data_IF_708056675663
#
_entry.id   IF_708056675663
#
_cell.length_a   1.000
_cell.length_b   1.000
_cell.length_c   1.000
_cell.angle_alpha   90.00
_cell.angle_beta   90.00
_cell.angle_gamma   90.00
#
_symmetry.space_group_name_H-M   'P 1'
#
loop_
_entity.id
_entity.type
_entity.pdbx_description
1 polymer ?
#
# COMPACT_ATOMS: atom_id res chain seq x y z
N UNK A 1 12.91 40.72 7.19
CA UNK A 1 12.48 39.33 7.55
C UNK A 1 11.59 38.75 6.47
N UNK A 2 11.83 37.66 5.71
CA UNK A 2 10.53 36.93 4.66
C UNK A 2 10.01 35.85 5.70
N UNK A 3 8.31 36.01 5.27
CA UNK A 3 8.07 34.74 6.16
C UNK A 3 8.57 33.28 5.50
N UNK A 4 8.81 32.46 6.22
CA UNK A 4 8.67 31.33 5.90
C UNK A 4 7.34 30.44 5.64
N UNK A 5 6.94 29.92 4.95
CA UNK A 5 5.64 28.84 4.73
C UNK A 5 6.26 27.49 5.59
N UNK A 6 4.86 28.11 6.69
CA UNK A 6 5.21 26.53 7.70
C UNK A 6 4.71 25.36 6.85
N UNK A 7 5.73 24.61 6.25
CA UNK A 7 4.88 22.97 6.30
C UNK A 7 4.53 22.43 7.24
N UNK A 8 2.68 22.65 7.37
CA UNK A 8 1.97 22.29 8.50
C UNK A 8 1.94 20.88 7.71
N UNK A 9 2.97 19.82 8.84
CA UNK A 9 3.08 18.77 8.51
C UNK A 9 1.76 17.90 9.25
N UNK A 10 1.03 17.50 8.53
CA UNK A 10 -0.58 17.23 8.79
C UNK A 10 -0.23 15.73 10.12
N UNK A 11 -0.51 15.58 10.89
CA UNK A 11 -0.81 14.16 11.47
C UNK A 11 -0.09 13.34 10.93
N UNK A 12 1.02 12.70 11.05
CA UNK A 12 1.44 11.37 10.55
C UNK A 12 1.17 10.31 11.67
N UNK A 13 -0.34 10.38 11.30
CA UNK A 13 -0.70 8.99 12.37
C UNK A 13 0.09 8.05 12.04
N UNK A 14 1.10 8.07 12.91
CA UNK A 14 2.01 6.47 12.93
C UNK A 14 1.72 5.62 13.22
N UNK A 15 0.22 5.36 13.31
CA UNK A 15 -0.28 3.55 13.55
C UNK A 15 0.38 3.56 11.99
N UNK A 16 1.73 2.99 12.12
CA UNK A 16 1.87 1.72 11.16
C UNK A 16 0.94 0.67 10.80
N UNK A 17 -0.47 1.05 9.95
CA UNK A 17 -1.16 -0.37 9.98
C UNK A 17 -0.86 -0.90 9.23
N UNK A 18 -0.84 -2.05 9.80
CA UNK A 18 -0.73 -3.29 8.69
C UNK A 18 -1.48 -3.32 7.36
N UNK A 19 -1.21 -3.11 6.24
CA UNK A 19 -2.04 -3.44 5.17
C UNK A 19 -2.83 -4.68 5.34
N UNK A 20 -3.96 -4.50 4.85
CA UNK A 20 -5.00 -5.41 5.32
C UNK A 20 -4.68 -7.23 4.62
N UNK A 21 -4.96 -8.10 5.16
CA UNK A 21 -4.89 -9.18 4.02
C UNK A 21 -5.85 -9.12 3.04
N UNK A 22 -5.71 -10.04 2.21
CA UNK A 22 -6.58 -10.01 1.02
C UNK A 22 -6.09 -11.52 0.33
N UNK A 23 -7.12 -12.14 -0.51
CA UNK A 23 -6.86 -13.41 -1.46
C UNK A 23 -7.64 -13.01 -2.37
N UNK A 24 -6.94 -12.68 -4.03
CA UNK A 24 -7.43 -12.61 -5.39
C UNK A 24 -6.74 -13.63 -6.41
N UNK A 25 -7.99 -13.96 -6.95
CA UNK A 25 -7.57 -14.48 -8.17
C UNK A 25 -6.36 -14.32 -8.64
N UNK A 26 -5.56 -14.92 -9.96
CA UNK A 26 -4.80 -14.30 -10.82
C UNK A 26 -4.80 -14.51 -12.01
N UNK A 27 -4.79 -14.15 -12.98
CA UNK A 27 -4.98 -14.49 -14.58
C UNK A 27 -4.80 -15.39 -15.29
N UNK A 28 -3.57 -16.27 -14.69
CA UNK A 28 -2.76 -17.98 -14.68
C UNK A 28 -4.13 -18.84 -14.25
N UNK A 29 -5.33 -18.71 -13.38
CA UNK A 29 -6.44 -19.49 -12.70
C UNK A 29 -5.97 -19.76 -10.71
N UNK A 30 -5.07 -18.97 -10.74
CA UNK A 30 -4.78 -19.23 -9.25
C UNK A 30 -5.22 -18.76 -8.28
N UNK A 31 -4.73 -18.72 -7.19
CA UNK A 31 -4.77 -17.48 -6.00
C UNK A 31 -3.77 -17.34 -5.66
N UNK A 32 -3.31 -15.54 -4.92
CA UNK A 32 -2.51 -15.05 -4.90
C UNK A 32 -3.08 -14.59 -3.44
N UNK A 33 -2.50 -14.62 -2.49
CA UNK A 33 -2.43 -13.69 -0.92
C UNK A 33 -1.60 -13.35 -0.38
N UNK A 34 -2.34 -11.42 0.08
CA UNK A 34 -1.02 -10.73 0.43
C UNK A 34 0.27 -11.59 1.55
N UNK A 35 -0.52 -12.00 2.53
CA UNK A 35 -0.02 -12.54 3.59
C UNK A 35 1.10 -13.87 3.30
N UNK A 36 1.40 -14.09 1.89
CA UNK A 36 2.31 -14.80 1.52
C UNK A 36 3.34 -14.46 1.36
N UNK A 37 3.45 -13.12 1.84
CA UNK A 37 4.83 -12.37 1.20
C UNK A 37 5.69 -11.64 2.50
N UNK A 38 4.42 -11.44 3.35
CA UNK A 38 5.40 -11.18 4.92
C UNK A 38 6.72 -11.59 5.52
N UNK A 39 7.40 -11.25 5.61
CA UNK A 39 8.80 -11.28 6.11
C UNK A 39 9.42 -11.73 5.25
N UNK A 40 9.28 -12.16 3.73
CA UNK A 40 9.85 -13.19 2.64
C UNK A 40 10.38 -11.41 1.98
N UNK A 41 9.67 -10.32 1.38
CA UNK A 41 10.25 -9.23 0.58
C UNK A 41 9.07 -8.21 0.90
N UNK A 42 9.68 -7.21 0.31
CA UNK A 42 8.89 -6.03 0.40
C UNK A 42 7.82 -6.43 -1.17
N UNK A 43 6.14 -6.15 -0.51
CA UNK A 43 5.18 -5.74 -1.65
C UNK A 43 4.64 -4.49 -2.08
N UNK A 44 4.90 -4.28 -3.82
CA UNK A 44 4.10 -2.92 -4.21
C UNK A 44 2.71 -3.24 -4.79
N UNK A 45 1.88 -2.69 -4.31
CA UNK A 45 0.44 -2.94 -4.82
C UNK A 45 0.13 -2.10 -5.93
N UNK A 46 -0.68 -2.27 -7.02
CA UNK A 46 -0.83 -1.03 -8.18
C UNK A 46 -2.07 -1.18 -8.21
N UNK A 47 -3.53 -0.43 -8.07
CA UNK A 47 -4.92 -0.83 -8.33
C UNK A 47 -4.76 0.29 -9.74
N UNK A 48 -5.86 -0.79 -10.54
CA UNK A 48 -6.18 0.24 -12.16
C UNK A 48 -7.36 0.30 -11.98
N UNK A 49 -8.09 0.89 -12.86
CA UNK A 49 -9.48 1.35 -12.98
C UNK A 49 -9.87 -0.03 -13.50
N UNK A 50 -9.41 -0.46 -14.74
CA UNK A 50 -9.69 -1.39 -15.68
C UNK A 50 -8.50 -1.76 -16.99
N UNK A 51 -8.57 -3.09 -17.28
CA UNK A 51 -8.26 -3.35 -17.98
C UNK A 51 -8.43 -3.23 -19.42
N UNK A 52 -8.10 -3.34 -20.61
CA UNK A 52 -8.35 -3.58 -22.11
C UNK A 52 -8.54 -4.57 -22.78
#
# INVERSE_FOLDING_TARGET
MSDNPQTESAPIDESLEQAPSFTLPTVGGGTASLDSYLGQRNVVLVFYRAFW
#
